data_IF_829799324898
#
_entry.id   IF_829799324898
#
_cell.length_a   1.000
_cell.length_b   1.000
_cell.length_c   1.000
_cell.angle_alpha   90.00
_cell.angle_beta   90.00
_cell.angle_gamma   90.00
#
_symmetry.space_group_name_H-M   'P 1'
#
loop_
_entity.id
_entity.type
_entity.pdbx_description
1 polymer ?
#
# COMPACT_ATOMS: atom_id res chain seq x y z
N UNK A 1 13.72 -8.45 14.33
CA UNK A 1 13.88 -7.33 13.18
C UNK A 1 12.65 -7.85 12.22
N UNK A 2 11.98 -6.13 12.37
CA UNK A 2 10.68 -5.88 11.72
C UNK A 2 10.61 -6.00 10.31
N UNK A 3 9.82 -6.24 9.53
CA UNK A 3 9.43 -5.81 7.41
C UNK A 3 8.24 -4.91 7.81
N UNK A 4 8.40 -4.23 6.32
CA UNK A 4 7.49 -3.71 6.14
C UNK A 4 5.71 -4.19 5.73
N UNK A 5 4.95 -3.35 5.34
CA UNK A 5 3.61 -4.22 5.09
C UNK A 5 3.13 -4.55 3.74
N UNK A 6 4.06 -3.84 2.46
CA UNK A 6 4.29 -4.78 1.31
C UNK A 6 4.71 -6.13 1.29
N UNK A 7 5.93 -5.87 2.06
CA UNK A 7 6.86 -7.51 2.39
C UNK A 7 6.49 -8.42 2.74
N UNK A 8 5.09 -7.81 4.23
CA UNK A 8 4.48 -9.25 4.59
C UNK A 8 3.38 -9.57 3.61
N UNK A 9 3.05 -8.45 3.14
CA UNK A 9 1.77 -9.11 2.11
C UNK A 9 2.48 -10.05 0.89
N UNK A 10 3.64 -9.85 0.20
CA UNK A 10 4.56 -10.27 -0.68
C UNK A 10 5.01 -11.83 0.03
N UNK A 11 5.23 -11.90 0.93
CA UNK A 11 5.52 -12.84 1.93
C UNK A 11 3.97 -13.74 2.13
N UNK A 12 3.06 -13.07 2.51
CA UNK A 12 1.38 -14.14 2.42
C UNK A 12 1.32 -14.60 1.43
N UNK A 13 1.31 -13.93 0.27
CA UNK A 13 1.43 -14.34 -0.68
C UNK A 13 1.98 -15.40 -1.61
N UNK A 14 2.85 -15.53 -1.81
CA UNK A 14 3.69 -16.49 -1.24
C UNK A 14 3.28 -18.07 -0.97
N UNK A 15 2.62 -17.95 0.05
CA UNK A 15 1.95 -18.93 0.55
C UNK A 15 0.46 -18.86 0.04
N UNK A 16 -0.26 -18.60 -1.16
CA UNK A 16 -1.50 -18.34 -1.04
C UNK A 16 -2.88 -17.84 -0.17
N UNK A 17 -2.47 -16.94 0.47
CA UNK A 17 -3.04 -16.09 1.29
C UNK A 17 -3.46 -14.76 0.31
N UNK A 18 -4.63 -14.80 0.17
CA UNK A 18 -5.67 -13.99 -0.49
C UNK A 18 -5.03 -12.40 0.07
N UNK A 19 -4.45 -11.53 -0.69
CA UNK A 19 -4.36 -9.82 -0.56
C UNK A 19 -4.50 -8.87 -1.27
N UNK A 20 -4.99 -8.10 -1.04
CA UNK A 20 -5.15 -6.93 -1.92
C UNK A 20 -4.36 -6.49 -2.74
N UNK A 21 -4.95 -5.93 -4.00
CA UNK A 21 -3.91 -5.86 -5.18
C UNK A 21 -3.42 -4.22 -4.73
N UNK A 22 -1.97 -4.27 -4.89
CA UNK A 22 -1.31 -3.29 -4.01
C UNK A 22 0.04 -3.04 -4.85
N UNK A 23 1.16 -2.18 -5.12
CA UNK A 23 2.52 -1.83 -5.10
C UNK A 23 3.14 -1.08 -3.73
N UNK A 24 4.38 -0.83 -4.10
CA UNK A 24 5.85 0.47 -3.10
C UNK A 24 5.69 1.20 -4.43
N UNK A 25 5.53 2.48 -4.17
CA UNK A 25 5.96 3.49 -4.70
C UNK A 25 6.36 4.81 -3.73
N UNK A 26 7.96 5.11 -4.17
CA UNK A 26 8.97 5.62 -3.91
C UNK A 26 8.71 7.08 -3.96
N UNK A 27 7.75 7.08 -5.28
CA UNK A 27 7.75 8.98 -5.54
C UNK A 27 6.04 9.14 -5.83
N UNK A 28 5.37 10.41 -5.76
CA UNK A 28 3.98 10.63 -5.99
C UNK A 28 3.76 9.95 -7.42
N UNK A 29 4.70 9.95 -8.61
CA UNK A 29 4.40 9.91 -9.94
C UNK A 29 4.64 8.40 -9.58
N UNK A 30 5.25 7.51 -8.76
CA UNK A 30 4.85 5.95 -8.95
C UNK A 30 3.93 6.02 -8.73
N UNK A 31 3.36 6.47 -7.47
CA UNK A 31 1.97 6.17 -6.77
C UNK A 31 0.88 6.41 -7.73
N UNK A 32 0.85 7.46 -8.51
CA UNK A 32 -0.41 7.69 -9.50
C UNK A 32 0.02 6.49 -10.39
N UNK A 33 1.18 5.80 -11.12
CA UNK A 33 1.05 4.77 -11.80
C UNK A 33 0.87 3.76 -11.21
N UNK A 34 0.64 3.53 -10.25
CA UNK A 34 0.09 1.89 -9.68
C UNK A 34 -0.97 2.32 -9.72
N UNK A 35 -2.01 3.27 -8.61
CA UNK A 35 -2.87 3.76 -8.59
C UNK A 35 -3.79 3.57 -9.82
N UNK A 36 -3.72 3.99 -11.27
CA UNK A 36 -3.65 3.41 -12.95
C UNK A 36 -3.49 2.03 -13.15
N UNK A 37 -2.06 1.38 -12.84
CA UNK A 37 -2.00 -0.28 -12.67
C UNK A 37 -3.16 -1.08 -12.30
N UNK A 38 -3.59 -0.60 -10.87
CA UNK A 38 -4.04 -1.19 -10.29
C UNK A 38 -6.08 -1.41 -10.33
N UNK A 39 -6.14 0.23 -11.21
CA UNK A 39 -7.36 0.75 -11.77
C UNK A 39 -8.56 0.83 -10.31
N UNK A 40 -10.17 0.67 -10.38
CA UNK A 40 -11.21 0.92 -9.88
C UNK A 40 -11.00 2.50 -9.30
N UNK A 41 -12.02 2.92 -8.56
CA UNK A 41 -12.55 4.47 -8.30
C UNK A 41 -12.22 4.94 -7.18
N UNK A 42 -11.14 4.19 -5.88
CA UNK A 42 -10.82 4.51 -4.85
C UNK A 42 -9.46 3.56 -4.39
N UNK A 43 -8.78 4.13 -3.84
CA UNK A 43 -7.49 3.27 -2.93
C UNK A 43 -6.50 3.99 -1.76
N UNK A 44 -6.34 3.10 -1.69
CA UNK A 44 -5.12 3.61 -0.18
C UNK A 44 -3.92 3.60 -0.03
N UNK A 45 -3.46 4.93 0.02
CA UNK A 45 -1.92 5.50 -0.11
C UNK A 45 -1.81 5.41 1.60
N UNK A 46 -0.57 4.18 1.69
CA UNK A 46 -0.36 4.30 3.01
C UNK A 46 1.32 4.27 3.32
N UNK A 47 1.66 4.90 4.41
CA UNK A 47 2.98 5.32 4.46
C UNK A 47 3.61 4.01 4.95
N UNK A 48 4.81 3.32 4.61
CA UNK A 48 5.53 2.20 5.23
C UNK A 48 6.49 2.56 5.88
N UNK A 49 6.19 2.27 7.13
CA UNK A 49 7.23 2.53 8.24
C UNK A 49 7.02 1.21 9.29
N UNK A 50 7.80 0.81 10.18
CA UNK A 50 7.75 -0.51 10.94
C UNK A 50 6.62 -0.06 12.13
N UNK A 51 6.41 0.81 12.32
CA UNK A 51 5.68 1.48 13.21
C UNK A 51 3.86 1.35 13.13
N UNK A 52 3.05 0.59 14.30
CA UNK A 52 1.68 0.96 14.39
C UNK A 52 1.01 2.45 14.17
N UNK A 53 -0.21 2.36 13.99
CA UNK A 53 -1.45 3.56 14.27
C UNK A 53 -1.08 4.67 13.11
N UNK A 54 -0.57 4.14 12.20
CA UNK A 54 -0.43 5.06 10.84
C UNK A 54 -1.80 5.61 10.60
N UNK A 55 -2.92 4.53 10.93
CA UNK A 55 -4.41 5.20 10.48
C UNK A 55 -4.23 6.65 11.17
N UNK A 56 -4.60 6.31 12.70
CA UNK A 56 -4.39 7.53 13.37
C UNK A 56 -3.63 8.57 13.38
N UNK A 57 -2.68 8.48 13.13
CA UNK A 57 -1.24 10.13 12.65
C UNK A 57 -2.06 10.34 11.20
N UNK A 58 -2.23 10.12 10.06
CA UNK A 58 -2.93 9.97 9.11
C UNK A 58 -2.15 9.65 8.13
N UNK A 59 -1.37 8.83 8.62
CA UNK A 59 -0.50 8.17 7.31
C UNK A 59 -0.84 6.93 6.73
N UNK A 60 -2.12 7.14 6.56
CA UNK A 60 -3.16 6.13 5.74
C UNK A 60 -4.09 6.80 5.02
N UNK A 61 -4.17 7.08 4.42
CA UNK A 61 -5.56 8.13 2.93
C UNK A 61 -6.40 7.41 1.79
N UNK A 62 -7.61 7.33 1.95
CA UNK A 62 -8.30 6.59 0.96
C UNK A 62 -8.19 8.32 0.20
N UNK A 63 -7.40 7.62 -1.06
CA UNK A 63 -8.09 8.57 -2.56
C UNK A 63 -8.89 8.31 -3.36
N UNK A 64 -9.82 8.82 -4.00
CA UNK A 64 -10.34 8.67 -5.36
C UNK A 64 -10.18 9.76 -6.66
N UNK A 65 -8.79 10.11 -6.58
CA UNK A 65 -7.91 10.93 -7.52
C UNK A 65 -6.84 10.66 -7.60
N UNK A 66 -5.92 11.17 -8.54
CA UNK A 66 -4.59 11.11 -8.94
C UNK A 66 -4.26 12.63 -7.53
#
# INVERSE_FOLDING_TARGET
>A
MDIHEDQAKELLAGFGVAIPRGGVAYSPEQAVYRASEIGGSRWAVKAQIHSGARGKAGGIKLCSNE
#
